data_IF_677667613080
#
_entry.id   IF_677667613080
#
_cell.length_a   1.000
_cell.length_b   1.000
_cell.length_c   1.000
_cell.angle_alpha   90.00
_cell.angle_beta   90.00
_cell.angle_gamma   90.00
#
_symmetry.space_group_name_H-M   'P 1'
#
loop_
_entity.id
_entity.type
_entity.pdbx_description
1 polymer ?
#
# COMPACT_ATOMS: atom_id res chain seq x y z
N UNK A 1 6.30 -16.81 -13.13
CA UNK A 1 6.96 -15.33 -13.29
C UNK A 1 5.90 -14.50 -14.14
N UNK A 2 4.65 -14.82 -14.67
CA UNK A 2 3.33 -13.99 -15.17
C UNK A 2 2.69 -13.51 -14.39
N UNK A 3 3.10 -13.88 -12.32
CA UNK A 3 2.09 -12.81 -11.96
C UNK A 3 3.12 -11.96 -11.49
N UNK A 4 4.31 -11.77 -11.65
CA UNK A 4 5.49 -11.18 -10.67
C UNK A 4 5.27 -10.07 -11.94
N UNK A 5 5.49 -10.22 -13.42
CA UNK A 5 5.33 -8.73 -14.32
C UNK A 5 4.25 -8.01 -13.67
N UNK A 6 2.81 -9.00 -13.57
CA UNK A 6 1.54 -8.38 -14.10
C UNK A 6 1.24 -7.39 -12.47
N UNK A 7 1.81 -7.81 -11.18
CA UNK A 7 2.26 -6.93 -10.40
C UNK A 7 2.54 -5.60 -10.44
N UNK A 8 3.83 -5.94 -11.10
CA UNK A 8 5.17 -4.60 -11.11
C UNK A 8 3.98 -3.62 -12.56
N UNK A 9 3.66 -4.64 -13.26
CA UNK A 9 2.59 -3.55 -14.30
C UNK A 9 1.85 -2.70 -13.15
N UNK A 10 1.05 -3.53 -12.60
CA UNK A 10 0.03 -2.92 -12.10
C UNK A 10 0.89 -1.78 -10.89
N UNK A 11 1.70 -1.94 -10.67
CA UNK A 11 1.92 -1.19 -9.68
C UNK A 11 2.47 0.15 -10.43
N UNK A 12 3.37 0.27 -11.49
CA UNK A 12 4.22 0.90 -12.40
C UNK A 12 2.88 1.76 -12.80
N UNK A 13 1.71 1.08 -13.43
CA UNK A 13 0.56 1.58 -13.62
C UNK A 13 -0.31 2.55 -12.73
N UNK A 14 -0.22 1.96 -11.16
CA UNK A 14 -0.82 2.96 -10.41
C UNK A 14 -0.29 4.14 -9.89
N UNK A 15 1.23 3.89 -10.09
CA UNK A 15 2.00 5.35 -9.89
C UNK A 15 1.93 6.29 -10.79
N UNK A 16 1.70 5.77 -11.97
CA UNK A 16 1.38 6.94 -13.20
C UNK A 16 -0.27 7.33 -13.12
N UNK A 17 -1.65 6.50 -12.66
CA UNK A 17 -2.28 6.82 -11.93
C UNK A 17 -2.79 7.79 -11.05
N UNK A 18 -1.92 7.73 -10.11
CA UNK A 18 -1.72 8.52 -9.08
C UNK A 18 -1.24 9.75 -8.91
N UNK A 19 -0.02 9.98 -9.98
CA UNK A 19 0.28 11.06 -10.24
C UNK A 19 -0.71 11.88 -11.03
N UNK A 20 -1.71 11.13 -12.15
CA UNK A 20 -2.39 11.89 -13.14
C UNK A 20 -4.11 12.51 -12.31
N UNK A 21 -4.03 11.36 -11.47
CA UNK A 21 -5.28 11.76 -10.76
C UNK A 21 -5.27 12.66 -9.15
N UNK A 22 -3.70 12.57 -8.48
CA UNK A 22 -3.47 14.13 -7.94
C UNK A 22 -3.17 15.20 -8.64
N UNK A 23 -3.75 15.46 -9.81
CA UNK A 23 -3.63 16.81 -10.37
C UNK A 23 -2.53 18.15 -9.79
N UNK A 24 -1.39 17.23 -11.26
CA UNK A 24 -0.40 18.21 -11.07
C UNK A 24 -1.14 18.64 -13.24
N UNK A 25 -2.22 19.90 -12.76
CA UNK A 25 -2.55 20.60 -13.60
C UNK A 25 -2.78 22.01 -13.51
N UNK A 26 -2.43 22.64 -12.97
CA UNK A 26 -2.95 24.03 -12.25
C UNK A 26 -3.74 24.66 -13.77
N UNK A 27 -4.64 24.97 -13.94
CA UNK A 27 -5.48 25.80 -14.76
C UNK A 27 -6.51 26.79 -13.81
N UNK A 28 -6.71 27.84 -14.08
CA UNK A 28 -8.19 28.67 -12.62
C UNK A 28 -9.37 28.44 -13.02
N UNK A 29 -9.86 27.54 -12.12
CA UNK A 29 -11.38 27.90 -12.00
C UNK A 29 -11.87 27.16 -10.31
N UNK A 30 -13.35 27.70 -9.95
CA UNK A 30 -13.66 27.97 -8.68
C UNK A 30 -12.99 26.01 -7.37
N UNK A 31 -11.89 26.62 -6.80
CA UNK A 31 -11.11 25.16 -6.78
C UNK A 31 -11.34 24.59 -5.55
N UNK A 32 -12.52 24.53 -5.01
CA UNK A 32 -13.08 23.69 -3.82
C UNK A 32 -13.76 22.29 -4.33
N UNK A 33 -14.53 22.62 -5.19
CA UNK A 33 -15.36 21.13 -5.58
C UNK A 33 -14.33 20.15 -6.41
N UNK A 34 -13.40 20.43 -7.19
CA UNK A 34 -11.87 19.55 -8.19
C UNK A 34 -11.38 19.12 -7.13
N UNK A 35 -11.10 19.72 -6.28
CA UNK A 35 -10.06 19.14 -5.30
C UNK A 35 -10.70 18.00 -4.40
N UNK A 36 -12.35 18.23 -4.17
CA UNK A 36 -12.70 17.41 -3.25
C UNK A 36 -13.20 16.17 -3.83
N UNK A 37 -13.57 16.17 -4.90
CA UNK A 37 -13.76 14.86 -6.25
C UNK A 37 -11.89 14.16 -5.88
N UNK A 38 -10.96 14.50 -6.68
CA UNK A 38 -9.48 14.27 -6.60
C UNK A 38 -9.53 13.71 -5.42
N UNK A 39 -9.78 14.48 -3.90
CA UNK A 39 -9.63 13.78 -2.83
C UNK A 39 -9.89 12.33 -2.38
N UNK A 40 -11.64 12.41 -3.18
CA UNK A 40 -12.11 11.54 -2.32
C UNK A 40 -11.89 9.79 -3.09
N UNK A 41 -11.37 10.28 -4.56
CA UNK A 41 -10.99 8.68 -5.21
C UNK A 41 -9.69 8.65 -4.93
N UNK A 42 -8.93 9.59 -4.35
CA UNK A 42 -7.40 9.17 -3.70
C UNK A 42 -8.13 7.79 -2.59
N UNK A 43 -8.73 8.51 -1.71
CA UNK A 43 -8.56 8.00 -0.58
C UNK A 43 -9.36 6.61 -0.66
N UNK A 44 -10.03 6.47 -1.57
CA UNK A 44 -10.92 5.14 -1.91
C UNK A 44 -10.03 4.30 -2.16
N UNK A 45 -9.07 4.78 -3.26
CA UNK A 45 -8.09 3.41 -3.99
C UNK A 45 -7.04 3.16 -2.77
N UNK A 46 -6.41 4.27 -1.95
CA UNK A 46 -5.96 3.32 -0.84
C UNK A 46 -6.42 2.95 0.16
N UNK A 47 -7.65 3.08 0.73
CA UNK A 47 -8.29 2.48 1.49
C UNK A 47 -8.61 0.64 0.74
N UNK A 48 -9.30 0.98 -0.62
CA UNK A 48 -9.36 -0.50 -0.85
C UNK A 48 -7.86 -1.24 -1.14
N UNK A 49 -7.00 -0.91 -1.25
CA UNK A 49 -5.91 -1.62 -1.67
C UNK A 49 -5.18 -2.17 -0.20
N UNK A 50 -5.71 -1.41 0.80
CA UNK A 50 -5.06 -1.59 2.21
C UNK A 50 -6.16 -2.76 3.06
N UNK A 51 -7.35 -2.83 2.64
CA UNK A 51 -8.18 -3.97 2.16
C UNK A 51 -7.64 -5.06 1.25
N UNK A 52 -6.74 -4.81 0.17
CA UNK A 52 -6.49 -6.04 -0.45
C UNK A 52 -4.76 -6.29 0.20
N UNK A 53 -3.97 -5.78 0.72
CA UNK A 53 -3.05 -6.04 1.99
C UNK A 53 -3.47 -7.00 2.72
N UNK A 54 -4.36 -6.62 3.44
CA UNK A 54 -4.97 -7.67 5.21
C UNK A 54 -5.51 -8.50 4.46
N UNK A 55 -6.31 -8.82 3.28
CA UNK A 55 -5.99 -10.37 2.73
C UNK A 55 -4.98 -11.18 2.37
N UNK A 56 -4.48 -10.56 2.01
CA UNK A 56 -2.59 -11.09 1.63
C UNK A 56 -1.93 -11.80 2.68
N UNK A 57 -2.00 -10.31 3.69
CA UNK A 57 -1.50 -10.69 5.02
C UNK A 57 -2.29 -12.14 5.68
N UNK A 58 -3.07 -12.21 5.49
CA UNK A 58 -3.58 -13.57 6.42
C UNK A 58 -3.46 -14.49 5.58
N UNK A 59 -3.40 -14.76 4.33
CA UNK A 59 -3.47 -15.73 3.16
C UNK A 59 -1.46 -16.23 3.49
N UNK A 60 -1.13 -15.06 4.00
CA UNK A 60 0.72 -15.37 3.96
C UNK A 60 0.91 -16.20 5.15
N UNK A 61 0.39 -15.56 6.39
CA UNK A 61 -0.24 -16.12 7.90
C UNK A 61 -0.63 -17.48 7.94
N UNK A 62 -1.45 -17.41 7.42
CA UNK A 62 -2.33 -19.56 7.10
C UNK A 62 -1.42 -20.21 6.49
N UNK A 63 -0.05 -19.70 5.56
CA UNK A 63 0.90 -20.23 5.50
C UNK A 63 2.06 -20.73 5.83
N UNK A 64 2.58 -19.61 6.67
CA UNK A 64 3.26 -19.71 7.72
C UNK A 64 3.05 -21.27 8.69
N UNK A 65 1.88 -21.30 9.28
CA UNK A 65 1.41 -22.27 10.19
C UNK A 65 1.41 -23.19 9.65
N UNK A 66 1.38 -23.59 8.05
CA UNK A 66 1.91 -24.66 8.09
C UNK A 66 3.04 -25.16 7.01
N UNK A 67 3.81 -24.06 7.59
CA UNK A 67 5.44 -24.23 7.49
C UNK A 67 6.24 -24.68 8.99
N UNK A 68 7.25 -25.50 9.14
CA UNK A 68 7.84 -26.15 10.35
C UNK A 68 9.35 -25.87 10.42
N UNK A 69 9.97 -25.74 11.64
CA UNK A 69 11.11 -25.63 11.84
C UNK A 69 11.89 -24.41 11.36
N UNK A 70 13.03 -23.68 11.15
CA UNK A 70 13.30 -22.71 11.27
C UNK A 70 13.42 -21.40 10.17
N UNK A 71 12.25 -22.45 9.32
CA UNK A 71 11.93 -21.34 8.28
C UNK A 71 10.48 -20.84 8.69
N UNK A 72 9.85 -21.10 9.49
CA UNK A 72 8.42 -20.60 10.15
C UNK A 72 8.69 -19.36 10.93
N UNK A 73 9.86 -19.92 11.76
CA UNK A 73 10.52 -18.61 12.26
C UNK A 73 11.08 -17.12 11.64
N UNK A 74 11.51 -17.23 10.33
CA UNK A 74 12.00 -16.16 9.71
C UNK A 74 10.42 -15.74 9.33
N UNK A 75 9.68 -16.82 8.84
CA UNK A 75 7.97 -16.14 7.67
C UNK A 75 7.50 -15.26 8.74
N UNK A 76 7.41 -15.59 10.18
CA UNK A 76 6.96 -15.11 11.14
C UNK A 76 7.40 -14.08 11.76
N UNK A 77 8.26 -13.62 11.62
CA UNK A 77 9.22 -12.35 12.16
C UNK A 77 8.70 -11.72 10.76
N UNK A 78 8.98 -12.20 9.32
CA UNK A 78 8.84 -10.74 8.29
C UNK A 78 6.72 -11.07 8.62
N UNK A 79 6.07 -11.82 8.23
CA UNK A 79 5.16 -11.47 8.93
C UNK A 79 4.48 -10.25 10.12
N UNK A 80 5.11 -10.67 10.83
CA UNK A 80 5.11 -10.02 12.24
C UNK A 80 5.36 -8.15 11.93
N UNK A 81 6.34 -8.10 11.01
CA UNK A 81 6.86 -6.80 10.68
C UNK A 81 6.11 -6.07 9.52
N UNK A 82 5.54 -6.87 8.66
CA UNK A 82 4.64 -6.46 7.79
C UNK A 82 3.04 -6.26 8.30
N UNK A 83 2.58 -7.36 9.43
CA UNK A 83 1.92 -6.29 10.06
C UNK A 83 1.89 -4.74 11.09
N UNK A 84 3.27 -5.10 11.00
CA UNK A 84 3.46 -3.33 11.70
C UNK A 84 3.19 -2.29 10.82
N UNK A 85 3.90 -2.60 9.63
CA UNK A 85 3.84 -1.93 8.39
C UNK A 85 2.62 -1.31 8.00
N UNK A 86 1.45 -2.72 7.96
CA UNK A 86 0.06 -2.34 7.63
C UNK A 86 -0.90 -1.46 8.89
N UNK A 87 -0.02 -1.51 10.01
CA UNK A 87 -1.09 -0.25 11.24
C UNK A 87 -0.40 0.54 10.79
N UNK A 88 0.66 0.80 10.61
CA UNK A 88 1.35 2.52 10.21
C UNK A 88 0.84 3.00 9.00
N UNK A 89 0.26 2.14 7.95
CA UNK A 89 0.07 2.84 6.90
C UNK A 89 -1.66 3.06 6.97
N UNK A 90 -2.01 2.30 7.83
CA UNK A 90 -3.89 2.66 8.18
C UNK A 90 -3.28 4.17 8.93
N UNK A 91 -2.64 4.19 10.17
CA UNK A 91 -2.90 5.42 10.57
C UNK A 91 -2.57 6.55 9.95
N UNK A 92 -1.67 6.14 9.02
CA UNK A 92 -1.54 7.82 8.08
C UNK A 92 -2.36 8.45 7.49
N UNK A 93 -3.01 6.69 6.49
CA UNK A 93 -4.15 7.34 5.77
C UNK A 93 -5.37 7.95 6.69
N UNK A 94 -5.48 7.29 8.44
CA UNK A 94 -6.37 7.70 8.98
C UNK A 94 -6.10 9.96 9.48
N UNK A 95 -5.04 10.02 9.29
CA UNK A 95 -3.91 11.40 9.23
C UNK A 95 -4.09 11.99 8.28
N UNK A 96 -4.39 11.29 6.96
CA UNK A 96 -4.26 11.83 5.40
C UNK A 96 -5.86 12.33 5.54
N UNK A 97 -6.82 11.75 5.53
CA UNK A 97 -8.29 11.76 5.52
C UNK A 97 -8.74 13.03 6.53
N UNK A 98 -7.68 13.20 7.27
CA UNK A 98 -7.86 14.58 8.12
C UNK A 98 -7.70 15.48 8.20
N UNK A 99 -6.81 15.63 6.96
CA UNK A 99 -5.53 16.49 6.41
C UNK A 99 -6.64 17.46 5.87
N UNK A 100 -6.23 19.14 6.21
CA UNK A 100 -6.31 20.31 5.14
C UNK A 100 -5.38 19.90 4.33
N UNK A 101 -5.94 21.09 3.04
CA UNK A 101 -5.22 21.21 1.66
C UNK A 101 -4.17 21.53 1.60
N UNK A 102 -3.12 22.51 2.70
CA UNK A 102 -2.21 22.68 2.70
C UNK A 102 -1.28 21.79 3.30
N UNK A 103 -1.52 20.81 3.84
CA UNK A 103 -0.93 19.76 4.49
C UNK A 103 -1.12 18.45 3.57
N UNK A 104 -1.83 18.68 2.76
CA UNK A 104 -2.32 17.15 2.34
C UNK A 104 -1.22 16.78 1.39
N UNK A 105 -0.34 17.37 0.72
CA UNK A 105 0.22 17.41 -0.54
C UNK A 105 1.77 16.26 0.34
N UNK A 106 2.04 16.85 1.16
CA UNK A 106 3.14 16.84 2.08
C UNK A 106 2.63 15.08 2.87
N UNK A 107 1.27 15.02 3.91
CA UNK A 107 0.99 13.66 3.65
C UNK A 107 0.60 13.14 2.67
N UNK A 108 -0.27 13.34 1.95
CA UNK A 108 0.11 11.74 0.58
C UNK A 108 1.73 11.33 0.17
N UNK A 109 2.82 12.40 0.39
CA UNK A 109 4.28 11.52 0.23
C UNK A 109 4.63 10.45 1.27
N UNK A 110 4.28 10.87 2.48
CA UNK A 110 4.58 10.28 3.77
C UNK A 110 3.36 8.66 3.87
N UNK A 111 2.40 8.58 2.92
CA UNK A 111 1.64 7.88 2.82
C UNK A 111 1.50 7.25 1.71
N UNK A 112 2.40 7.21 0.82
CA UNK A 112 3.20 6.96 -0.65
C UNK A 112 4.29 6.03 -0.04
N UNK A 113 5.14 6.42 0.65
CA UNK A 113 6.13 6.30 1.38
C UNK A 113 6.52 4.81 2.46
N UNK A 114 5.27 5.19 3.11
CA UNK A 114 4.55 3.92 3.70
C UNK A 114 4.29 2.92 3.35
N UNK A 115 3.13 2.85 1.86
CA UNK A 115 2.82 2.23 1.02
C UNK A 115 3.91 1.25 0.51
N UNK A 116 4.93 1.76 0.01
CA UNK A 116 6.22 1.31 -0.71
C UNK A 116 6.73 0.50 0.30
N UNK A 117 7.34 1.12 1.66
CA UNK A 117 7.57 -0.16 2.82
C UNK A 117 7.24 -0.85 3.09
N UNK A 118 5.63 -1.10 2.87
CA UNK A 118 4.53 -2.19 3.02
C UNK A 118 4.87 -3.48 1.65
N UNK A 119 4.95 -3.08 0.89
CA UNK A 119 5.00 -3.55 -0.63
C UNK A 119 5.94 -4.33 -0.43
N UNK A 120 7.18 -3.70 -0.45
CA UNK A 120 8.34 -4.09 -0.18
C UNK A 120 8.98 -5.09 0.52
N UNK A 121 7.88 -5.03 1.63
CA UNK A 121 7.69 -6.33 2.42
C UNK A 121 7.03 -7.37 2.64
N UNK A 122 5.84 -7.47 1.87
CA UNK A 122 4.92 -8.17 1.29
C UNK A 122 5.96 -9.01 0.46
N UNK A 123 6.58 -8.63 -0.37
CA UNK A 123 7.13 -9.34 -1.82
C UNK A 123 8.41 -10.13 -1.16
N UNK A 124 9.02 -9.57 -0.12
CA UNK A 124 10.00 -10.35 0.61
C UNK A 124 9.08 -11.58 1.34
N UNK A 125 8.32 -11.42 2.01
CA UNK A 125 7.98 -12.68 2.27
C UNK A 125 7.09 -13.49 1.80
N UNK A 126 6.93 -13.27 0.46
CA UNK A 126 6.13 -13.71 -0.80
C UNK A 126 7.80 -14.30 -1.29
N UNK A 127 8.50 -13.92 -1.64
CA UNK A 127 10.30 -14.37 -1.96
C UNK A 127 10.55 -16.10 -1.00
N UNK A 128 10.48 -15.94 0.13
CA UNK A 128 10.49 -16.47 1.09
C UNK A 128 9.89 -17.44 0.52
N UNK A 129 8.66 -17.43 1.16
CA UNK A 129 7.60 -18.46 1.29
C UNK A 129 7.76 -19.99 -0.06
N UNK A 130 8.42 -18.95 -1.48
CA UNK A 130 8.67 -19.32 -2.64
C UNK A 130 9.95 -20.63 -2.54
N UNK A 131 11.18 -19.82 -1.80
CA UNK A 131 12.39 -20.68 -1.88
C UNK A 131 11.63 -21.91 -0.92
N UNK A 132 11.22 -21.56 0.23
CA UNK A 132 10.79 -22.90 1.14
C UNK A 132 9.62 -24.16 0.26
N UNK A 133 9.00 -23.32 -0.43
CA UNK A 133 7.96 -24.80 -0.53
C UNK A 133 8.26 -25.48 -1.91
#
# INVERSE_FOLDING_TARGET
>A
MKNRLALIFMAVLFIALVLSACGIKSEGGPSAVRFQNEHEECLENIEKELAGYGKQIEELYAQAERTAGDARDEINKTISDLRKKQHDAVRKYEELTSATYKTWKNMQRRVEQSWKDLEDTYEKALALFHEIS
#
